data_IF_555686935904
#
_entry.id   IF_555686935904
#
_cell.length_a   1.000
_cell.length_b   1.000
_cell.length_c   1.000
_cell.angle_alpha   90.00
_cell.angle_beta   90.00
_cell.angle_gamma   90.00
#
_symmetry.space_group_name_H-M   'P 1'
#
loop_
_entity.id
_entity.type
_entity.pdbx_description
1 polymer ?
#
# COMPACT_ATOMS: atom_id res chain seq x y z
N UNK A 1 -8.49 0.55 14.08
CA UNK A 1 -9.12 1.08 12.53
C UNK A 1 -8.12 2.54 12.46
N UNK A 2 -8.08 2.61 10.76
CA UNK A 2 -7.40 4.06 10.29
C UNK A 2 -7.85 4.97 10.43
N UNK A 3 -8.12 6.35 11.20
CA UNK A 3 -8.70 7.29 11.68
C UNK A 3 -8.73 7.98 10.11
N UNK A 4 -10.09 8.35 10.37
CA UNK A 4 -11.13 8.89 8.98
C UNK A 4 -11.63 8.09 7.80
N UNK A 5 -11.23 6.67 7.90
CA UNK A 5 -11.77 5.96 6.81
C UNK A 5 -13.23 5.91 6.70
N UNK A 6 -13.87 5.72 7.93
CA UNK A 6 -15.60 6.13 7.29
C UNK A 6 -15.71 7.27 6.48
N UNK A 7 -15.15 8.67 6.90
CA UNK A 7 -15.19 9.67 6.26
C UNK A 7 -15.16 9.57 4.40
N UNK A 8 -13.98 8.48 4.27
CA UNK A 8 -13.12 8.42 3.25
C UNK A 8 -14.29 7.84 2.59
N UNK A 9 -14.86 6.36 3.20
CA UNK A 9 -15.95 5.80 2.33
C UNK A 9 -17.52 6.59 2.05
N UNK A 10 -18.22 7.20 3.09
CA UNK A 10 -19.08 8.48 2.73
C UNK A 10 -18.63 8.92 1.00
N UNK A 11 -17.97 9.17 1.31
CA UNK A 11 -17.33 10.09 -0.56
C UNK A 11 -16.90 8.73 -1.50
N UNK A 12 -16.69 7.98 -1.57
CA UNK A 12 -15.90 6.89 -2.71
C UNK A 12 -16.35 5.68 -2.46
N UNK A 13 -17.41 5.24 -1.74
CA UNK A 13 -17.47 4.23 -1.90
C UNK A 13 -18.11 3.74 -3.40
N UNK A 14 -19.04 4.44 -3.76
CA UNK A 14 -19.01 4.74 -5.65
C UNK A 14 -18.41 4.74 -6.54
N UNK A 15 -17.10 4.84 -6.06
CA UNK A 15 -16.25 4.79 -6.78
C UNK A 15 -15.41 3.92 -6.65
N UNK A 16 -15.72 2.26 -5.97
CA UNK A 16 -14.58 1.57 -5.63
C UNK A 16 -13.97 1.16 -6.73
N UNK A 17 -14.47 1.10 -8.42
CA UNK A 17 -13.16 0.59 -9.03
C UNK A 17 -12.60 1.55 -9.75
N UNK A 18 -12.25 3.02 -9.37
CA UNK A 18 -11.49 3.54 -9.92
C UNK A 18 -10.11 4.20 -8.58
N UNK A 19 -10.32 3.13 -7.59
CA UNK A 19 -8.72 3.25 -6.83
C UNK A 19 -8.98 2.07 -6.07
N UNK A 20 -7.64 1.66 -5.74
CA UNK A 20 -7.26 0.06 -4.76
C UNK A 20 -6.56 0.89 -3.39
N UNK A 21 -7.29 0.89 -2.13
CA UNK A 21 -6.40 1.43 -1.49
C UNK A 21 -5.44 -0.45 -1.15
N UNK A 22 -4.24 0.43 -0.46
CA UNK A 22 -3.01 -0.13 -0.16
C UNK A 22 -1.74 0.40 1.53
N UNK A 23 -1.05 -0.78 1.37
CA UNK A 23 -0.09 0.15 2.01
C UNK A 23 -0.64 -0.32 3.78
N UNK A 24 -0.39 0.18 4.53
CA UNK A 24 -0.64 0.22 6.02
C UNK A 24 -2.12 0.07 5.81
N UNK A 25 -3.14 1.02 5.53
CA UNK A 25 -4.56 0.85 5.99
C UNK A 25 -5.03 -0.29 5.15
N UNK A 26 -4.98 -0.67 4.31
CA UNK A 26 -5.18 -1.69 3.81
C UNK A 26 -5.43 -3.02 4.56
N UNK A 27 -3.62 -3.32 5.12
CA UNK A 27 -3.38 -4.10 6.05
C UNK A 27 -4.10 -4.23 7.55
N UNK A 28 -4.52 -2.96 7.86
CA UNK A 28 -5.07 -2.50 9.40
C UNK A 28 -6.89 -3.27 9.15
N UNK A 29 -7.20 -2.94 8.10
CA UNK A 29 -8.59 -3.44 7.41
C UNK A 29 -8.55 -4.84 7.60
N UNK A 30 -8.05 -5.50 6.78
CA UNK A 30 -7.73 -7.18 6.31
C UNK A 30 -7.59 -7.45 7.70
N UNK A 31 -6.84 -7.34 8.83
CA UNK A 31 -6.38 -7.69 10.46
C UNK A 31 -7.69 -7.64 11.09
N UNK A 32 -8.14 -6.16 11.06
CA UNK A 32 -9.75 -6.24 11.67
C UNK A 32 -10.78 -7.31 11.18
N UNK A 33 -11.37 -6.92 10.01
CA UNK A 33 -12.04 -8.19 9.48
C UNK A 33 -11.79 -9.70 9.98
N UNK A 34 -10.30 -9.99 10.10
CA UNK A 34 -9.87 -11.07 10.80
C UNK A 34 -9.76 -11.17 12.58
N UNK A 35 -10.58 -10.68 13.16
CA UNK A 35 -10.21 -10.46 14.55
C UNK A 35 -8.98 -10.30 14.81
N UNK A 36 -7.99 -9.43 13.81
CA UNK A 36 -6.52 -9.43 14.90
C UNK A 36 -6.28 -8.16 14.68
N UNK A 37 -5.11 -7.62 15.31
CA UNK A 37 -4.73 -6.63 15.49
C UNK A 37 -3.54 -5.94 14.47
N UNK A 38 -3.40 -4.83 13.66
CA UNK A 38 -2.09 -4.63 12.82
C UNK A 38 -1.42 -3.47 13.82
N UNK A 39 -0.28 -2.64 13.14
CA UNK A 39 0.67 -1.68 13.80
C UNK A 39 -0.57 -0.43 13.67
N UNK A 40 -0.69 0.38 14.41
CA UNK A 40 -0.87 1.55 13.84
C UNK A 40 -0.73 2.62 12.65
N UNK A 41 -1.34 2.72 11.63
CA UNK A 41 -1.52 3.70 10.44
C UNK A 41 -2.15 4.64 10.64
N UNK A 42 -1.83 5.52 10.02
CA UNK A 42 -2.60 6.78 9.96
C UNK A 42 -2.85 7.49 8.48
N UNK A 43 -2.04 6.94 7.47
CA UNK A 43 -2.09 7.09 6.26
C UNK A 43 -3.27 6.41 5.40
N UNK A 44 -3.68 6.57 4.25
CA UNK A 44 -4.48 6.03 3.25
C UNK A 44 -3.36 5.84 2.26
N UNK A 45 -3.23 5.01 1.74
CA UNK A 45 -2.37 4.69 0.29
C UNK A 45 -3.22 4.44 -0.84
N UNK A 46 -3.51 5.07 -1.70
CA UNK A 46 -4.52 4.88 -2.96
C UNK A 46 -3.94 4.85 -3.96
N UNK A 47 -3.77 3.50 -4.83
CA UNK A 47 -3.53 3.62 -6.37
C UNK A 47 -4.87 3.99 -7.10
N UNK A 48 -4.22 4.73 -8.33
CA UNK A 48 -5.85 5.18 -9.27
C UNK A 48 -5.93 4.47 -10.11
N UNK A 49 -6.73 3.92 -10.56
CA UNK A 49 -7.14 3.51 -11.73
C UNK A 49 -7.36 4.08 -12.83
N UNK A 50 -6.00 4.80 -13.55
CA UNK A 50 -6.71 6.03 -14.19
C UNK A 50 -7.02 5.49 -15.54
N UNK A 51 -7.30 4.23 -16.30
CA UNK A 51 -8.09 3.81 -17.48
C UNK A 51 -9.85 3.90 -16.34
N UNK A 52 -10.34 3.73 -15.30
CA UNK A 52 -11.24 3.92 -14.88
C UNK A 52 -11.79 5.30 -14.15
N UNK A 53 -11.23 6.47 -13.96
CA UNK A 53 -11.04 7.80 -13.82
C UNK A 53 -12.08 8.15 -14.27
N UNK A 54 -12.94 8.75 -13.52
CA UNK A 54 -14.05 9.54 -14.20
C UNK A 54 -14.02 11.25 -13.58
N UNK A 55 -14.75 12.14 -14.35
CA UNK A 55 -14.69 13.47 -14.30
C UNK A 55 -15.25 13.78 -12.24
N UNK A 56 -15.99 12.88 -12.36
CA UNK A 56 -16.83 12.74 -10.96
C UNK A 56 -15.93 12.44 -9.92
N UNK A 57 -15.28 11.54 -9.90
CA UNK A 57 -14.19 11.35 -8.99
C UNK A 57 -13.66 12.52 -8.54
N UNK A 58 -12.79 13.10 -9.88
CA UNK A 58 -12.25 14.03 -9.69
C UNK A 58 -12.97 15.11 -8.92
N UNK A 59 -13.76 15.33 -8.85
CA UNK A 59 -14.83 17.02 -8.71
C UNK A 59 -14.76 16.50 -6.80
N UNK A 60 -15.56 14.91 -6.69
CA UNK A 60 -15.33 14.43 -5.49
C UNK A 60 -14.22 14.18 -4.53
N UNK A 61 -13.24 13.98 -5.13
CA UNK A 61 -12.03 14.25 -4.23
C UNK A 61 -11.78 15.49 -3.75
N UNK A 62 -11.66 16.76 -4.91
CA UNK A 62 -11.40 17.96 -4.49
C UNK A 62 -12.19 18.62 -3.31
N UNK A 63 -13.62 18.26 -3.45
CA UNK A 63 -14.58 18.20 -2.61
C UNK A 63 -13.93 17.79 -1.12
N UNK A 64 -13.76 16.61 -1.25
CA UNK A 64 -13.12 15.59 0.10
C UNK A 64 -11.83 16.86 0.58
N UNK A 65 -11.14 16.78 -0.05
CA UNK A 65 -9.84 17.63 0.30
C UNK A 65 -9.94 19.38 0.97
N UNK A 66 -11.27 19.57 0.59
CA UNK A 66 -12.26 20.83 0.46
C UNK A 66 -12.43 20.76 1.39
N UNK A 67 -13.44 19.78 2.14
CA UNK A 67 -14.05 19.84 3.48
C UNK A 67 -13.46 19.24 4.46
N UNK A 68 -12.27 18.56 4.40
CA UNK A 68 -11.41 18.23 5.77
C UNK A 68 -10.28 19.44 5.61
N UNK A 69 -10.41 20.31 4.56
CA UNK A 69 -9.60 21.35 5.33
C UNK A 69 -7.67 21.04 5.38
N UNK A 70 -7.13 20.04 4.19
CA UNK A 70 -5.54 20.03 3.87
C UNK A 70 -4.94 20.71 4.30
N UNK A 71 -3.65 20.75 5.19
CA UNK A 71 -3.26 22.31 5.07
C UNK A 71 -2.21 22.02 4.02
N UNK A 72 -1.67 20.73 4.29
CA UNK A 72 -0.55 20.33 2.94
C UNK A 72 -0.78 19.78 1.72
N UNK A 73 -0.45 20.26 0.64
CA UNK A 73 -0.96 19.77 -0.65
C UNK A 73 0.64 19.47 -1.77
N UNK A 74 1.13 18.91 -2.18
CA UNK A 74 1.93 18.15 -3.02
C UNK A 74 2.09 17.28 -4.06
N UNK A 75 2.81 17.79 -4.79
CA UNK A 75 2.75 16.56 -5.63
C UNK A 75 4.41 16.37 -6.54
N UNK A 76 4.64 15.32 -7.04
CA UNK A 76 6.00 14.79 -7.50
C UNK A 76 6.55 15.72 -8.44
N UNK A 77 7.63 16.60 -7.76
CA UNK A 77 8.32 17.10 -9.23
C UNK A 77 8.81 16.25 -10.55
N UNK A 78 8.00 16.57 -11.47
CA UNK A 78 7.94 15.88 -12.87
C UNK A 78 6.44 15.81 -13.28
N UNK A 79 6.23 14.43 -13.77
CA UNK A 79 5.18 14.11 -14.48
C UNK A 79 3.96 13.44 -12.99
N UNK A 80 2.98 13.85 -13.09
CA UNK A 80 2.17 13.98 -11.46
C UNK A 80 1.95 12.56 -11.61
N UNK A 81 2.47 11.64 -10.81
CA UNK A 81 2.32 10.47 -10.71
C UNK A 81 2.17 9.91 -8.85
N UNK A 82 2.20 11.39 -8.51
CA UNK A 82 1.50 11.03 -6.93
C UNK A 82 1.74 12.32 -6.43
N UNK A 83 -0.01 12.02 -5.54
CA UNK A 83 -0.06 13.39 -4.74
C UNK A 83 -0.30 13.04 -3.23
N UNK A 84 0.03 14.03 -2.30
CA UNK A 84 0.30 14.13 -1.24
C UNK A 84 -0.63 15.05 -0.72
N UNK A 85 -1.64 14.59 0.50
CA UNK A 85 -2.07 15.88 1.31
C UNK A 85 -2.53 15.18 2.67
N UNK A 86 -1.76 16.50 3.31
CA UNK A 86 -2.12 15.96 4.56
C UNK A 86 -2.24 17.09 6.07
N UNK A 87 -2.13 16.89 7.32
CA UNK A 87 -2.69 17.38 8.28
C UNK A 87 -4.27 18.58 7.84
N UNK A 88 -5.65 17.34 8.23
CA UNK A 88 -6.85 18.31 8.02
C UNK A 88 -6.99 18.90 8.73
N UNK A 89 -7.87 19.79 9.21
CA UNK A 89 -7.99 20.69 10.41
C UNK A 89 -9.31 20.36 10.74
N UNK A 90 -10.35 19.72 9.91
CA UNK A 90 -11.23 19.25 10.13
C UNK A 90 -11.60 17.87 10.76
N UNK A 91 -11.94 17.49 12.06
CA UNK A 91 -11.84 15.91 12.85
C UNK A 91 -12.88 14.92 11.57
N UNK A 92 -12.03 13.88 11.69
CA UNK A 92 -12.59 12.45 11.23
C UNK A 92 -12.02 12.15 9.69
N UNK A 93 -11.39 12.98 9.53
CA UNK A 93 -10.63 13.36 7.89
C UNK A 93 -9.53 12.22 8.30
N UNK A 94 -8.96 12.15 7.10
CA UNK A 94 -7.85 10.50 7.39
C UNK A 94 -6.75 11.76 7.33
N UNK A 95 -5.46 11.30 8.30
CA UNK A 95 -4.62 12.26 8.40
C UNK A 95 -3.58 12.81 7.45
N UNK A 96 -3.36 11.63 6.58
CA UNK A 96 -2.51 11.92 5.09
C UNK A 96 -3.51 10.92 4.36
N UNK A 97 -3.19 11.49 2.73
CA UNK A 97 -3.83 10.93 1.59
C UNK A 97 -2.67 11.04 0.78
N UNK A 98 -2.55 9.71 0.11
CA UNK A 98 -1.27 9.43 -0.87
C UNK A 98 -1.69 8.97 -1.97
N UNK A 99 -1.82 9.66 -3.22
CA UNK A 99 -2.30 8.86 -4.43
C UNK A 99 -1.29 8.90 -5.29
N UNK A 100 -0.90 7.67 -5.80
CA UNK A 100 -0.11 6.75 -6.74
C UNK A 100 -1.00 6.83 -8.04
N UNK A 101 -0.38 6.71 -9.35
CA UNK A 101 -0.32 6.13 -10.57
C UNK A 101 0.18 5.45 -11.13
N UNK A 102 -0.14 4.98 -12.48
CA UNK A 102 1.01 4.26 -13.17
C UNK A 102 1.12 5.09 -14.34
N UNK A 103 0.48 6.24 -14.20
CA UNK A 103 1.20 7.23 -15.72
C UNK A 103 0.06 8.57 -15.18
N UNK A 104 0.79 9.91 -15.71
CA UNK A 104 0.64 11.21 -15.43
C UNK A 104 -0.80 11.33 -15.43
N UNK A 105 -1.83 11.65 -14.56
CA UNK A 105 -3.24 12.29 -14.71
C UNK A 105 -3.54 13.26 -14.33
N UNK A 106 -4.64 14.12 -14.21
CA UNK A 106 -4.96 15.22 -14.33
C UNK A 106 -6.35 15.37 -12.97
N UNK A 107 -6.15 15.46 -12.23
CA UNK A 107 -7.35 15.73 -11.26
C UNK A 107 -8.25 16.95 -11.73
N UNK A 108 -8.32 17.96 -12.37
CA UNK A 108 -8.12 19.26 -12.59
C UNK A 108 -8.41 19.67 -11.44
N UNK A 109 -7.67 20.53 -11.13
CA UNK A 109 -7.68 21.43 -9.70
C UNK A 109 -7.80 22.87 -10.79
N UNK A 110 -8.91 24.13 -9.60
CA UNK A 110 -9.23 24.83 -10.45
C UNK A 110 -8.08 26.27 -10.01
N UNK A 111 -7.23 25.77 -8.72
CA UNK A 111 -6.52 26.71 -8.67
C UNK A 111 -5.15 25.97 -7.93
N UNK A 112 -3.88 26.47 -8.76
CA UNK A 112 -2.70 25.45 -8.46
C UNK A 112 -1.99 26.12 -7.65
N UNK A 113 -1.82 26.09 -6.38
CA UNK A 113 -0.61 26.27 -5.36
C UNK A 113 -0.49 24.72 -5.35
N UNK A 114 0.03 24.02 -5.97
CA UNK A 114 0.71 22.66 -5.33
C UNK A 114 2.68 22.45 -5.61
N UNK A 115 2.40 22.35 -3.64
CA UNK A 115 4.18 22.27 -4.23
C UNK A 115 5.04 21.05 -3.99
N UNK A 116 6.12 21.22 -4.67
CA UNK A 116 6.85 20.16 -4.89
C UNK A 116 7.70 20.06 -3.66
N UNK A 117 7.47 17.93 -2.98
CA UNK A 117 8.05 18.04 -1.99
C UNK A 117 8.97 16.83 -2.46
N UNK A 118 10.10 16.80 -1.39
CA UNK A 118 11.22 15.93 -1.24
C UNK A 118 10.49 14.57 -0.99
N UNK A 119 10.61 13.45 -1.21
CA UNK A 119 10.06 12.25 -0.82
C UNK A 119 10.65 11.40 0.10
N UNK A 120 10.07 10.44 0.97
CA UNK A 120 10.62 9.80 1.47
C UNK A 120 10.99 8.58 0.58
N UNK A 121 11.97 7.42 1.01
CA UNK A 121 12.76 6.60 0.21
C UNK A 121 11.37 5.71 -0.18
N UNK A 122 10.43 5.29 0.84
CA UNK A 122 9.38 4.57 0.86
C UNK A 122 8.27 5.23 -0.26
N UNK A 123 8.03 6.27 -0.28
CA UNK A 123 7.54 6.42 -1.54
C UNK A 123 7.66 6.30 -2.85
N UNK A 124 9.11 7.09 -3.10
CA UNK A 124 9.73 6.61 -4.32
C UNK A 124 9.53 5.05 -4.65
N UNK A 125 9.94 4.30 -3.70
CA UNK A 125 9.93 2.67 -3.90
C UNK A 125 8.65 2.17 -4.36
N UNK A 126 7.87 2.74 -3.88
CA UNK A 126 5.95 2.11 -4.28
C UNK A 126 5.78 2.99 -5.36
N UNK A 127 6.29 4.08 -6.03
CA UNK A 127 5.88 4.83 -7.22
C UNK A 127 6.69 3.89 -8.19
N UNK A 128 8.20 3.82 -8.30
CA UNK A 128 8.46 2.63 -8.90
C UNK A 128 7.84 1.59 -9.20
N UNK A 129 7.71 1.03 -8.44
CA UNK A 129 7.22 -0.73 -8.26
C UNK A 129 5.67 -0.64 -9.06
N UNK A 130 4.94 0.69 -9.49
CA UNK A 130 3.09 0.86 -9.76
C UNK A 130 3.66 1.26 -11.22
N UNK A 131 4.94 1.56 -11.48
CA UNK A 131 5.44 2.05 -12.98
C UNK A 131 5.75 0.96 -13.75
N UNK A 132 5.78 -0.62 -13.35
CA UNK A 132 6.24 -1.69 -13.80
C UNK A 132 4.81 -2.21 -13.83
N UNK A 133 4.52 -2.88 -14.67
CA UNK A 133 3.45 -3.39 -16.02
C UNK A 133 3.51 -4.68 -14.75
N UNK A 134 3.77 -6.05 -14.57
CA UNK A 134 4.14 -6.90 -13.97
C UNK A 134 3.01 -6.53 -12.72
N UNK A 135 3.90 -5.50 -11.93
CA UNK A 135 3.21 -5.20 -10.42
C UNK A 135 1.87 -4.68 -10.48
N UNK A 136 1.62 -3.92 -11.62
CA UNK A 136 0.40 -3.15 -11.74
C UNK A 136 -1.23 -4.56 -11.94
N UNK A 137 -0.49 -5.19 -13.04
CA UNK A 137 -1.31 -6.53 -13.33
C UNK A 137 -1.83 -6.97 -11.99
N UNK A 138 -0.55 -7.58 -11.39
CA UNK A 138 -1.09 -8.07 -10.20
C UNK A 138 -1.71 -7.13 -9.23
N UNK A 139 -1.55 -6.03 -9.01
CA UNK A 139 -2.32 -4.92 -8.31
C UNK A 139 -4.17 -4.96 -8.71
N UNK A 140 -4.68 -4.90 -10.45
CA UNK A 140 -5.53 -5.21 -10.89
C UNK A 140 -6.41 -6.57 -10.60
N UNK A 141 -5.43 -7.57 -10.45
CA UNK A 141 -5.86 -8.80 -10.51
C UNK A 141 -6.26 -9.20 -8.85
N UNK A 142 -5.37 -8.79 -8.17
CA UNK A 142 -5.51 -8.90 -6.55
C UNK A 142 -7.14 -7.77 -5.82
N UNK A 143 -7.60 -7.00 -6.55
CA UNK A 143 -8.79 -6.54 -6.20
C UNK A 143 -9.96 -7.03 -5.28
N UNK A 144 -10.15 -6.85 -3.50
CA UNK A 144 -10.92 -7.17 -3.35
C UNK A 144 -11.56 -6.11 -2.70
N UNK A 145 -12.77 -6.27 -2.00
CA UNK A 145 -13.74 -5.31 -1.69
C UNK A 145 -14.23 -5.68 -0.10
N UNK A 146 -13.69 -4.52 1.05
CA UNK A 146 -14.22 -5.20 2.43
C UNK A 146 -14.83 -3.71 2.78
N UNK A 147 -15.66 -3.82 3.47
CA UNK A 147 -16.99 -3.08 3.89
C UNK A 147 -17.35 -1.67 2.77
N UNK A 148 -16.96 -2.39 1.82
CA UNK A 148 -17.29 -0.84 0.50
C UNK A 148 -15.92 -0.25 0.15
N UNK A 149 -14.72 -0.59 0.46
CA UNK A 149 -13.92 -0.22 0.69
C UNK A 149 -13.61 -1.07 -0.54
N UNK A 150 -12.79 -0.83 -1.63
CA UNK A 150 -11.67 -1.21 -2.72
C UNK A 150 -10.46 -1.76 -1.82
N UNK A 151 -9.73 -2.73 -2.06
CA UNK A 151 -8.36 -2.43 -0.86
C UNK A 151 -7.33 -4.41 -1.89
N UNK A 152 -6.14 -4.01 -1.85
CA UNK A 152 -5.95 -4.97 -2.56
C UNK A 152 -5.29 -5.95 -1.23
N UNK A 153 -5.63 -7.55 -1.90
CA UNK A 153 -6.49 -8.65 -1.22
C UNK A 153 -4.88 -8.87 -0.60
N UNK A 154 -4.71 -9.70 0.75
CA UNK A 154 -3.12 -9.97 1.84
C UNK A 154 -2.32 -10.55 1.06
N UNK A 155 -2.81 -11.47 -0.22
CA UNK A 155 -2.28 -12.68 -0.78
C UNK A 155 -1.68 -11.74 -2.05
N UNK A 156 -1.97 -10.64 -2.38
CA UNK A 156 -1.49 -9.63 -3.43
C UNK A 156 -0.69 -8.59 -2.75
N UNK A 157 -1.04 -8.29 -1.42
CA UNK A 157 -0.09 -7.06 -0.80
C UNK A 157 1.20 -7.94 -0.48
N UNK A 158 1.31 -9.02 -0.26
CA UNK A 158 2.58 -10.07 0.39
C UNK A 158 3.58 -9.40 -0.87
N UNK A 159 3.63 -10.07 -2.24
CA UNK A 159 4.61 -9.37 -2.91
C UNK A 159 5.05 -7.86 -3.07
N UNK A 160 4.34 -7.35 -3.21
CA UNK A 160 4.27 -5.28 -3.30
C UNK A 160 5.37 -5.58 -2.35
N UNK A 161 5.06 -5.94 -1.01
CA UNK A 161 5.82 -5.70 0.11
C UNK A 161 7.35 -6.38 0.45
N UNK A 162 7.44 -7.26 -0.38
CA UNK A 162 8.81 -8.26 -0.67
C UNK A 162 9.18 -6.94 -1.79
N UNK A 163 8.79 -6.96 -2.81
CA UNK A 163 9.69 -5.86 -3.47
C UNK A 163 9.74 -5.00 -2.98
N UNK A 164 9.27 -3.93 -2.43
CA UNK A 164 9.20 -2.85 -1.72
C UNK A 164 10.61 -2.88 -0.43
N UNK A 165 10.42 -4.20 0.18
CA UNK A 165 11.65 -4.67 1.20
C UNK A 165 12.72 -5.28 0.41
N UNK A 166 13.21 -5.69 -0.61
CA UNK A 166 14.05 -5.69 -1.84
C UNK A 166 14.91 -4.56 -1.85
N UNK A 167 14.04 -3.61 -2.64
CA UNK A 167 14.39 -2.55 -3.18
C UNK A 167 14.83 -2.03 -1.97
N UNK A 168 14.80 -1.42 -0.97
CA UNK A 168 15.06 -0.88 0.17
C UNK A 168 16.60 -1.35 0.54
N UNK A 169 16.51 -2.90 0.38
CA UNK A 169 17.55 -3.24 1.00
C UNK A 169 19.04 -2.94 0.08
N UNK A 170 18.76 -2.79 -1.42
CA UNK A 170 19.46 -2.88 -2.45
C UNK A 170 19.84 -1.50 -2.50
N UNK A 171 19.07 -0.59 -2.18
CA UNK A 171 19.62 0.90 -2.17
C UNK A 171 20.00 1.29 -1.22
N UNK A 172 20.29 0.32 0.61
CA UNK A 172 21.02 0.68 1.31
C UNK A 172 22.19 -0.06 1.10
N UNK A 173 22.21 -1.35 0.57
CA UNK A 173 23.81 -1.63 0.71
C UNK A 173 24.60 -0.88 -0.98
N UNK A 174 23.88 -0.32 -1.58
CA UNK A 174 24.46 0.85 -2.40
C UNK A 174 24.95 1.75 -2.03
N UNK A 175 24.62 2.61 -0.89
CA UNK A 175 25.13 3.30 0.28
C UNK A 175 24.33 4.53 0.07
N UNK A 176 23.17 4.20 -0.34
CA UNK A 176 21.56 5.37 -0.02
C UNK A 176 21.61 4.93 1.00
N UNK A 177 20.78 6.05 1.82
CA UNK A 177 20.29 6.71 2.86
C UNK A 177 18.60 5.80 2.58
N UNK A 178 18.80 5.16 3.60
CA UNK A 178 17.04 4.20 4.24
C UNK A 178 17.09 3.91 5.39
N UNK A 179 16.26 4.56 5.96
CA UNK A 179 15.86 3.70 7.80
C UNK A 179 15.64 2.71 7.64
N UNK A 180 16.31 2.34 8.34
CA UNK A 180 16.23 0.71 9.14
C UNK A 180 14.57 0.46 9.29
N UNK A 181 13.86 1.16 10.16
CA UNK A 181 12.69 0.98 10.60
C UNK A 181 11.31 1.20 9.14
N UNK A 182 11.85 1.65 8.02
CA UNK A 182 11.33 1.42 6.66
C UNK A 182 11.45 0.39 6.49
N UNK A 183 12.58 -0.37 6.37
CA UNK A 183 12.91 -1.82 5.86
C UNK A 183 11.85 -3.04 6.67
N UNK A 184 12.66 -2.58 8.06
CA UNK A 184 12.16 -3.84 8.97
C UNK A 184 10.26 -3.63 8.69
N UNK A 185 9.68 -2.90 8.64
CA UNK A 185 8.23 -2.69 8.71
C UNK A 185 7.42 -3.48 7.49
N UNK A 186 8.45 -3.38 5.97
CA UNK A 186 7.99 -4.61 5.22
C UNK A 186 7.75 -5.75 5.35
N UNK A 187 9.11 -6.58 6.22
CA UNK A 187 9.23 -7.95 6.51
C UNK A 187 8.13 -8.14 7.63
N UNK A 188 8.00 -7.58 8.73
CA UNK A 188 7.40 -7.16 9.70
C UNK A 188 5.68 -7.74 9.02
N UNK A 189 5.30 -6.44 8.26
CA UNK A 189 3.91 -7.13 7.84
C UNK A 189 3.69 -7.87 6.96
N UNK A 190 4.64 -8.37 6.38
CA UNK A 190 4.69 -9.80 5.48
C UNK A 190 4.11 -10.92 6.55
N UNK A 191 5.10 -10.65 7.40
CA UNK A 191 4.54 -12.01 8.31
C UNK A 191 3.21 -11.85 9.36
N UNK A 192 2.91 -11.01 9.30
CA UNK A 192 1.31 -10.65 9.95
C UNK A 192 0.31 -10.96 9.24
N UNK A 193 0.53 -10.57 7.74
CA UNK A 193 -0.25 -10.91 6.54
C UNK A 193 -0.38 -12.78 6.62
N UNK A 194 1.03 -13.03 6.68
CA UNK A 194 0.96 -14.79 6.42
C UNK A 194 0.51 -15.39 7.58
N UNK A 195 -0.39 -14.61 8.84
CA UNK A 195 -1.64 -15.26 9.47
C UNK A 195 -2.70 -15.64 9.33
N UNK A 196 -3.26 -14.33 8.41
CA UNK A 196 -4.71 -14.41 7.45
C UNK A 196 -4.66 -15.13 6.22
N UNK A 197 -3.56 -15.61 5.93
CA UNK A 197 -3.40 -16.16 4.21
C UNK A 197 -4.42 -17.85 4.33
N UNK A 198 -5.33 -17.85 3.66
CA UNK A 198 -5.83 -18.92 3.64
C UNK A 198 -5.12 -20.65 2.81
N UNK A 199 -5.19 -21.76 3.16
CA UNK A 199 -4.56 -22.65 2.65
C UNK A 199 -4.90 -23.22 1.02
N UNK A 200 -6.22 -22.66 0.70
CA UNK A 200 -6.81 -22.42 -0.89
C UNK A 200 -6.10 -21.03 -1.20
N UNK A 201 -5.69 -20.27 -1.00
CA UNK A 201 -4.83 -19.29 -1.40
C UNK A 201 -3.75 -20.10 -2.43
N UNK A 202 -4.03 -19.40 -3.81
CA UNK A 202 -2.82 -19.63 -4.92
C UNK A 202 -3.03 -18.47 -5.71
N UNK A 203 -1.52 -18.29 -6.02
CA UNK A 203 -1.42 -16.91 -6.38
C UNK A 203 -0.28 -17.23 -7.80
N UNK A 204 -0.57 -17.13 -8.83
CA UNK A 204 0.33 -17.44 -10.15
C UNK A 204 1.09 -16.29 -10.44
N UNK A 205 2.23 -16.21 -10.00
CA UNK A 205 3.21 -14.90 -10.23
C UNK A 205 3.87 -14.95 -11.45
N UNK A 206 3.78 -13.80 -12.12
CA UNK A 206 4.63 -13.78 -13.14
C UNK A 206 6.06 -13.93 -12.86
N UNK A 207 7.11 -14.55 -13.87
CA UNK A 207 8.67 -14.31 -13.53
C UNK A 207 8.95 -13.79 -12.65
N UNK A 208 9.56 -12.36 -13.01
CA UNK A 208 9.56 -11.49 -12.26
C UNK A 208 9.10 -11.16 -10.80
N UNK A 209 7.96 -11.12 -10.93
CA UNK A 209 7.27 -11.34 -9.27
C UNK A 209 7.38 -12.49 -8.26
N UNK A 210 7.46 -13.63 -9.29
CA UNK A 210 8.39 -14.86 -8.94
C UNK A 210 9.56 -14.97 -8.22
N UNK A 211 10.44 -14.35 -9.07
CA UNK A 211 11.82 -14.09 -8.43
C UNK A 211 12.33 -13.28 -7.56
N UNK A 212 11.37 -11.87 -7.34
CA UNK A 212 11.54 -11.45 -6.49
C UNK A 212 11.12 -11.96 -5.05
N UNK A 213 9.89 -12.99 -5.40
CA UNK A 213 9.42 -13.44 -3.82
C UNK A 213 10.04 -15.03 -3.40
N UNK A 214 10.70 -15.33 -4.37
CA UNK A 214 11.66 -16.32 -4.06
C UNK A 214 12.79 -15.72 -3.29
N UNK A 215 13.77 -14.54 -3.53
CA UNK A 215 14.91 -14.09 -3.38
C UNK A 215 14.56 -13.54 -2.02
N UNK A 216 12.98 -12.51 -1.49
CA UNK A 216 12.53 -12.62 -0.18
C UNK A 216 12.62 -13.50 0.72
N UNK A 217 11.68 -14.97 0.13
CA UNK A 217 11.69 -15.96 1.15
C UNK A 217 13.11 -16.52 1.91
N UNK A 218 13.93 -16.77 0.61
CA UNK A 218 15.70 -16.48 0.60
C UNK A 218 16.19 -15.84 2.07
N UNK A 219 15.83 -14.69 1.39
CA UNK A 219 16.60 -13.71 2.71
C UNK A 219 16.24 -14.04 4.05
N UNK A 220 14.67 -14.21 4.11
CA UNK A 220 13.92 -14.06 5.06
C UNK A 220 14.37 -15.20 6.04
N UNK A 221 14.66 -16.43 5.09
CA UNK A 221 15.17 -18.16 5.90
C UNK A 221 16.52 -17.33 6.69
N UNK A 222 17.17 -16.59 6.24
CA UNK A 222 18.63 -16.40 6.99
C UNK A 222 18.09 -15.44 7.94
N UNK A 223 17.48 -14.36 8.10
CA UNK A 223 16.86 -13.61 9.21
C UNK A 223 15.70 -13.64 9.40
N UNK A 224 15.05 -14.34 10.18
CA UNK A 224 13.69 -14.64 10.65
C UNK A 224 13.60 -13.37 11.48
N UNK A 225 12.14 -13.05 11.12
CA UNK A 225 11.44 -12.16 12.26
C UNK A 225 10.95 -12.25 13.74
N UNK A 226 11.27 -11.34 14.89
CA UNK A 226 10.83 -11.59 16.03
C UNK A 226 9.27 -11.94 16.14
N UNK A 227 8.63 -13.19 15.83
CA UNK A 227 7.41 -13.13 15.98
C UNK A 227 6.85 -12.83 17.29
N UNK A 228 7.51 -12.92 18.64
CA UNK A 228 7.07 -12.59 19.65
C UNK A 228 6.79 -10.60 20.47
N UNK A 229 7.45 -10.52 19.03
CA UNK A 229 7.83 -8.73 19.49
C UNK A 229 6.66 -8.45 18.35
N UNK A 230 5.90 -9.16 17.56
CA UNK A 230 4.95 -9.17 16.76
C UNK A 230 3.82 -9.14 17.29
N UNK A 231 3.64 -10.09 18.84
CA UNK A 231 2.66 -10.71 19.18
C UNK A 231 2.00 -11.53 18.14
N UNK A 232 2.44 -12.12 17.27
CA UNK A 232 1.94 -13.12 16.52
C UNK A 232 2.35 -14.43 17.50
N UNK A 233 1.09 -15.42 17.43
CA UNK A 233 1.04 -16.40 18.29
C UNK A 233 0.48 -17.82 17.47
N UNK A 234 0.82 -19.36 17.49
CA UNK A 234 0.44 -20.20 16.99
C UNK A 234 0.99 -20.70 15.88
N UNK A 235 2.36 -19.67 15.28
CA UNK A 235 2.96 -20.22 13.85
C UNK A 235 4.01 -19.85 14.08
N UNK A 236 5.18 -20.60 13.36
CA UNK A 236 6.68 -20.53 13.61
C UNK A 236 7.08 -19.65 12.36
N UNK A 237 8.51 -19.43 11.91
CA UNK A 237 8.74 -18.49 11.07
C UNK A 237 9.10 -19.44 9.84
N UNK A 238 9.03 -20.79 10.50
CA UNK A 238 9.23 -22.49 9.06
C UNK A 238 7.57 -21.99 8.36
N UNK A 239 6.90 -22.34 9.39
CA UNK A 239 5.46 -22.49 8.94
C UNK A 239 5.11 -20.98 7.67
N UNK A 240 5.76 -19.95 8.30
CA UNK A 240 4.97 -18.61 7.43
C UNK A 240 6.19 -19.25 6.15
N UNK A 241 7.03 -19.08 6.07
CA UNK A 241 7.56 -19.64 4.83
C UNK A 241 7.25 -20.41 3.76
N UNK A 242 6.92 -21.85 4.52
CA UNK A 242 6.04 -23.36 3.79
C UNK A 242 5.08 -22.53 3.12
N UNK A 243 4.02 -21.69 4.20
CA UNK A 243 2.84 -20.84 3.40
C UNK A 243 3.30 -20.41 2.38
N UNK A 244 4.25 -19.29 2.23
CA UNK A 244 4.55 -18.43 1.56
C UNK A 244 4.99 -19.25 0.12
N UNK A 245 5.90 -20.70 0.28
CA UNK A 245 6.22 -21.20 -0.53
C UNK A 245 4.91 -22.06 -1.21
N UNK A 246 3.97 -22.38 -0.77
CA UNK A 246 3.09 -22.87 -1.28
C UNK A 246 1.90 -22.04 -1.88
N UNK A 247 1.53 -20.78 -1.49
CA UNK A 247 0.56 -19.96 -2.33
C UNK A 247 1.14 -19.28 -3.31
N UNK A 248 2.51 -18.88 -3.79
CA UNK A 248 3.56 -18.51 -4.57
C UNK A 248 4.06 -19.30 -5.62
N UNK A 249 3.20 -19.29 -6.43
CA UNK A 249 3.79 -20.60 -7.79
C UNK A 249 3.84 -19.62 -8.95
#
# INVERSE_FOLDING_TARGET
>A
MVGGLDKFKEYFSKYADQYVLIGGAACDLIMEDYASSFRATKDLDLVLIVEALTPDFGQTFWQFIKDGEYRNKSISSGEPHFYRFDKPEVSGFPYMLELFSRSSFDLHYPDSTLAPLHFDDSVSSLSAILLNDVYYDLLLNGREEIDGIRILAPSYIIPFKAKAWLDLNDRKFNGGHVDEKDIRKHKNDIARLATVLRDSDVVHLPEEAAEDMSEFIRQYENEPVDLKSLKIRGLTNQQIIDRLKKIYQ
#
